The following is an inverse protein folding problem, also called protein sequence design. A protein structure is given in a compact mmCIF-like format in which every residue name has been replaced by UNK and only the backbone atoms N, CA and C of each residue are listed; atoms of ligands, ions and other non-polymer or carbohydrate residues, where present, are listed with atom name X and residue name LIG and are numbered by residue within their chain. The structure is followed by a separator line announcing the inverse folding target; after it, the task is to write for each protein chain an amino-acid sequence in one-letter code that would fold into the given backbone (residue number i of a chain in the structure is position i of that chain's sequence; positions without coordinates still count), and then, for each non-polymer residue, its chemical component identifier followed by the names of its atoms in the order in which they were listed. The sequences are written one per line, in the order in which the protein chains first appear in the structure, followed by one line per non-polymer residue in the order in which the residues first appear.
data_IF_597316401443
#
_entry.id   IF_597316401443
#
_cell.length_a   1.000
_cell.length_b   1.000
_cell.length_c   1.000
_cell.angle_alpha   90.00
_cell.angle_beta   90.00
_cell.angle_gamma   90.00
#
_symmetry.space_group_name_H-M   'P 1'
#
loop_
_entity.id
_entity.type
_entity.pdbx_description
1 polymer ?
#
# COMPACT_ATOMS: atom_id res chain seq x y z
N UNK A 1 34.58 -22.23 -4.91
CA UNK A 1 34.01 -21.64 -3.70
C UNK A 1 33.15 -21.75 -3.40
N UNK A 2 32.96 -21.82 -2.00
CA UNK A 2 31.66 -22.49 -1.39
C UNK A 2 30.88 -21.44 -1.15
N UNK A 3 30.21 -20.73 -2.24
CA UNK A 3 28.77 -20.22 -2.04
C UNK A 3 27.83 -20.07 -1.47
N UNK A 4 28.06 -20.55 0.14
CA UNK A 4 26.82 -20.67 0.98
C UNK A 4 26.03 -19.21 0.95
N UNK A 5 24.96 -19.07 0.25
CA UNK A 5 24.15 -18.62 0.15
C UNK A 5 23.06 -18.07 1.21
N UNK A 6 22.97 -16.58 1.71
CA UNK A 6 22.72 -16.70 2.99
C UNK A 6 20.76 -16.32 2.74
N UNK A 7 19.93 -17.37 3.59
CA UNK A 7 18.61 -17.01 3.24
C UNK A 7 18.00 -16.15 4.16
N UNK A 8 17.56 -15.04 3.94
CA UNK A 8 16.92 -14.09 5.01
C UNK A 8 15.49 -14.12 5.39
N UNK A 9 14.90 -14.31 6.27
CA UNK A 9 13.81 -14.80 6.58
C UNK A 9 12.57 -13.29 6.19
N UNK A 10 13.14 -12.31 6.00
CA UNK A 10 12.01 -11.23 5.93
C UNK A 10 12.66 -11.44 4.22
N UNK A 11 12.64 -11.60 3.63
CA UNK A 11 12.81 -12.21 2.05
C UNK A 11 12.13 -13.56 1.55
N UNK A 12 12.40 -14.50 2.16
CA UNK A 12 11.79 -16.04 2.52
C UNK A 12 10.16 -15.53 2.45
N UNK A 13 10.22 -15.31 3.55
CA UNK A 13 8.48 -14.50 3.70
C UNK A 13 7.89 -13.44 2.73
N UNK A 14 8.60 -12.67 2.01
CA UNK A 14 7.90 -11.92 0.94
C UNK A 14 7.16 -12.95 0.03
N UNK A 15 7.10 -13.41 -0.38
CA UNK A 15 7.10 -14.94 -1.36
C UNK A 15 5.69 -16.11 -0.83
N UNK A 16 4.81 -16.06 -1.32
CA UNK A 16 4.23 -16.99 -0.56
C UNK A 16 5.03 -18.56 -0.84
N UNK A 17 4.69 -19.34 0.00
CA UNK A 17 5.40 -20.92 -0.24
C UNK A 17 4.46 -21.44 -1.03
N UNK A 18 4.74 -22.59 -2.04
CA UNK A 18 4.41 -23.20 -2.89
C UNK A 18 3.87 -24.30 -2.50
N UNK A 19 2.98 -25.43 -2.66
CA UNK A 19 2.23 -26.35 -1.95
C UNK A 19 3.26 -27.54 -2.21
N UNK A 20 3.13 -28.16 -1.25
CA UNK A 20 4.45 -29.77 -0.86
C UNK A 20 4.22 -30.34 -2.71
N UNK A 21 3.23 -30.33 -3.71
CA UNK A 21 3.01 -30.98 -4.68
C UNK A 21 3.64 -30.12 -5.68
N UNK A 22 3.61 -28.54 -5.60
CA UNK A 22 4.19 -27.98 -6.41
C UNK A 22 5.75 -27.96 -6.21
N UNK A 23 6.48 -28.17 -5.03
CA UNK A 23 7.36 -28.14 -4.57
C UNK A 23 8.14 -29.72 -5.34
N UNK A 24 7.20 -30.51 -4.81
CA UNK A 24 7.40 -31.88 -5.50
C UNK A 24 7.80 -31.98 -6.66
N UNK A 25 7.03 -31.24 -7.69
CA UNK A 25 7.04 -31.09 -9.01
C UNK A 25 8.19 -30.13 -9.47
N UNK A 26 8.55 -29.64 -8.78
CA UNK A 26 10.26 -29.01 -8.80
C UNK A 26 10.96 -29.23 -8.92
N UNK A 27 11.30 -30.48 -7.77
CA UNK A 27 12.24 -30.74 -7.59
C UNK A 27 12.38 -32.29 -8.53
N UNK A 28 11.44 -32.66 -8.82
CA UNK A 28 11.79 -33.70 -9.78
C UNK A 28 12.02 -33.26 -11.16
N UNK A 29 11.85 -31.91 -11.65
CA UNK A 29 12.02 -31.34 -12.75
C UNK A 29 13.48 -31.02 -12.18
N UNK A 30 14.12 -30.72 -11.66
CA UNK A 30 15.14 -30.27 -11.40
C UNK A 30 16.68 -31.40 -11.42
N UNK A 31 15.76 -32.58 -10.62
CA UNK A 31 16.54 -33.40 -11.02
C UNK A 31 16.89 -34.51 -12.01
N UNK A 32 16.13 -34.39 -12.75
CA UNK A 32 15.45 -35.03 -14.12
C UNK A 32 16.51 -34.51 -14.87
N UNK A 33 16.45 -32.58 -14.80
CA UNK A 33 17.65 -31.82 -16.27
C UNK A 33 19.31 -32.26 -15.47
N UNK A 34 19.39 -32.58 -14.02
CA UNK A 34 20.41 -31.98 -13.57
C UNK A 34 21.10 -30.87 -13.38
N UNK A 35 20.36 -29.70 -13.97
CA UNK A 35 20.59 -28.25 -13.72
C UNK A 35 19.57 -27.67 -13.54
N UNK A 36 19.50 -26.38 -12.88
CA UNK A 36 18.53 -25.31 -12.47
C UNK A 36 18.82 -24.50 -13.52
N UNK A 37 18.17 -24.25 -14.30
CA UNK A 37 18.14 -23.40 -15.76
C UNK A 37 18.16 -21.85 -15.10
N UNK A 38 17.06 -21.79 -14.19
CA UNK A 38 16.94 -20.14 -14.14
C UNK A 38 18.08 -19.62 -12.79
N UNK A 39 18.80 -18.94 -12.53
CA UNK A 39 20.28 -18.49 -11.87
C UNK A 39 19.31 -18.19 -10.35
N UNK A 40 19.77 -18.54 -9.18
CA UNK A 40 19.53 -17.91 -7.94
C UNK A 40 19.53 -16.40 -8.38
N UNK A 41 18.67 -15.56 -7.72
CA UNK A 41 18.73 -14.47 -7.74
C UNK A 41 19.53 -13.99 -6.43
N UNK A 42 20.00 -12.88 -6.27
CA UNK A 42 20.97 -12.91 -5.16
C UNK A 42 21.39 -10.97 -4.93
N UNK A 43 21.61 -10.75 -3.99
CA UNK A 43 21.56 -9.10 -3.15
C UNK A 43 22.66 -9.41 -2.15
N UNK A 44 23.47 -8.82 -1.96
CA UNK A 44 24.95 -8.81 -1.23
C UNK A 44 25.06 -10.37 -0.63
N UNK A 45 24.88 -11.22 -1.23
CA UNK A 45 24.92 -12.68 -0.76
C UNK A 45 23.99 -13.22 -0.32
N UNK A 46 22.35 -12.36 -0.06
CA UNK A 46 21.39 -12.82 0.51
C UNK A 46 20.70 -13.64 -0.64
N UNK A 47 19.04 -14.13 -0.90
CA UNK A 47 18.43 -14.86 -1.64
C UNK A 47 17.53 -14.12 -2.06
N UNK A 48 17.25 -13.35 -3.01
CA UNK A 48 16.12 -12.36 -3.38
C UNK A 48 15.01 -13.70 -4.07
N UNK A 49 15.54 -14.40 -5.19
CA UNK A 49 14.40 -15.09 -5.75
C UNK A 49 14.89 -16.77 -5.92
N UNK A 50 14.45 -17.78 -6.06
CA UNK A 50 15.04 -18.76 -6.28
C UNK A 50 14.68 -19.67 -4.86
N UNK A 51 14.07 -19.11 -3.37
CA UNK A 51 14.15 -20.09 -2.19
C UNK A 51 14.07 -21.59 -2.32
N UNK A 52 12.43 -21.92 -3.31
CA UNK A 52 12.42 -23.12 -3.50
C UNK A 52 13.51 -23.94 -4.15
N UNK A 53 14.18 -23.58 -5.46
CA UNK A 53 15.70 -23.94 -6.24
C UNK A 53 16.31 -24.12 -5.52
N UNK A 54 16.69 -23.23 -4.20
CA UNK A 54 18.18 -23.75 -3.29
C UNK A 54 17.49 -24.89 -2.53
N UNK A 55 16.36 -24.62 -2.17
CA UNK A 55 16.51 -25.28 -0.96
C UNK A 55 16.82 -26.93 -1.83
N UNK A 56 15.97 -26.87 -3.29
CA UNK A 56 16.90 -28.79 -4.13
C UNK A 56 18.05 -29.07 -4.24
N UNK A 57 18.88 -27.71 -4.58
CA UNK A 57 20.29 -27.46 -4.28
C UNK A 57 20.68 -28.44 -2.90
N UNK A 58 20.42 -27.57 -2.07
CA UNK A 58 21.10 -28.19 -0.37
C UNK A 58 20.98 -29.47 -0.31
N UNK A 59 19.34 -29.77 -0.89
CA UNK A 59 19.39 -31.33 -0.65
C UNK A 59 20.47 -32.31 -1.65
N UNK A 60 20.78 -31.59 -3.20
CA UNK A 60 21.44 -32.56 -3.63
C UNK A 60 22.21 -31.93 -4.40
N UNK A 61 23.56 -31.82 -4.06
CA UNK A 61 25.22 -30.91 -4.22
C UNK A 61 25.66 -30.95 -5.85
N UNK A 62 25.26 -32.23 -6.62
CA UNK A 62 25.08 -32.80 -7.91
C UNK A 62 24.63 -31.61 -9.04
N UNK A 63 23.35 -31.02 -8.80
CA UNK A 63 22.61 -30.39 -8.94
C UNK A 63 23.66 -29.30 -9.81
N UNK A 64 23.67 -28.84 -11.36
CA UNK A 64 24.41 -27.61 -11.58
C UNK A 64 23.18 -26.48 -11.24
N UNK A 65 24.18 -25.19 -10.78
CA UNK A 65 23.41 -24.11 -10.69
C UNK A 65 24.01 -22.62 -10.85
N UNK A 66 23.41 -21.93 -10.89
CA UNK A 66 24.51 -20.11 -10.66
C UNK A 66 23.54 -19.20 -10.11
N UNK A 67 24.04 -18.42 -9.83
CA UNK A 67 23.76 -16.85 -9.33
C UNK A 67 23.42 -16.16 -10.59
N UNK A 68 22.72 -15.32 -10.24
CA UNK A 68 22.55 -13.77 -10.53
C UNK A 68 22.43 -12.77 -9.75
N UNK A 69 23.61 -12.22 -9.41
CA UNK A 69 24.09 -11.19 -8.68
C UNK A 69 22.85 -9.59 -8.81
N UNK A 70 22.18 -9.00 -8.14
CA UNK A 70 21.27 -8.03 -8.95
C UNK A 70 21.67 -6.40 -7.63
N UNK A 71 22.09 -5.06 -8.30
CA UNK A 71 22.35 -4.31 -6.79
C UNK A 71 20.43 -3.69 -6.95
N UNK A 72 20.24 -3.44 -5.87
CA UNK A 72 18.87 -2.81 -5.26
C UNK A 72 19.64 -1.26 -4.37
N UNK A 73 18.96 -0.51 -4.56
CA UNK A 73 19.48 0.83 -3.67
C UNK A 73 18.89 0.77 -2.43
N UNK A 74 18.31 -0.17 -2.10
CA UNK A 74 17.51 -0.71 -0.46
C UNK A 74 16.71 -1.99 -0.79
N UNK A 75 16.79 -2.19 0.61
CA UNK A 75 15.75 -3.78 0.93
C UNK A 75 14.35 -3.30 0.04
N UNK A 76 13.97 -2.12 0.00
CA UNK A 76 12.51 -1.87 -0.40
C UNK A 76 11.80 -1.81 -1.90
N UNK A 77 13.39 -1.68 -2.97
CA UNK A 77 13.27 -1.79 -4.13
C UNK A 77 13.44 -3.10 -4.09
N UNK A 78 14.56 -3.94 -3.64
CA UNK A 78 14.52 -5.24 -3.99
C UNK A 78 12.98 -6.19 -3.67
N UNK A 79 12.10 -5.71 -2.40
CA UNK A 79 10.98 -6.39 -2.32
C UNK A 79 9.64 -6.25 -3.40
N UNK A 80 9.79 -5.02 -4.30
CA UNK A 80 9.30 -4.01 -5.14
C UNK A 80 9.65 -4.76 -6.43
N UNK A 81 11.39 -5.37 -6.85
CA UNK A 81 11.14 -6.00 -8.32
C UNK A 81 10.45 -7.72 -7.69
N UNK A 82 10.67 -7.76 -6.60
CA UNK A 82 10.46 -9.77 -5.91
C UNK A 82 8.93 -9.67 -6.63
N UNK A 83 7.83 -8.48 -6.13
CA UNK A 83 6.54 -8.38 -5.61
C UNK A 83 6.15 -8.36 -7.30
N UNK A 84 6.96 -7.80 -8.39
CA UNK A 84 6.85 -7.34 -9.13
C UNK A 84 7.12 -8.56 -10.47
N UNK A 85 8.09 -9.72 -10.47
CA UNK A 85 8.03 -11.05 -10.51
C UNK A 85 7.57 -11.86 -10.59
N UNK A 86 6.62 -11.89 -9.08
CA UNK A 86 5.53 -12.45 -8.92
C UNK A 86 4.20 -12.08 -9.31
N UNK A 87 4.25 -10.93 -9.71
CA UNK A 87 3.02 -10.65 -11.16
C UNK A 87 3.05 -11.24 -11.95
N UNK A 88 3.96 -11.59 -12.57
CA UNK A 88 4.54 -11.95 -14.07
C UNK A 88 4.35 -13.54 -14.20
N UNK A 89 3.73 -13.95 -12.69
CA UNK A 89 3.28 -15.86 -12.85
C UNK A 89 1.82 -15.87 -13.43
N UNK A 90 1.91 -16.64 -14.17
CA UNK A 90 0.04 -16.73 -15.10
C UNK A 90 -0.86 -17.57 -14.02
N UNK A 91 -0.33 -18.44 -12.89
CA UNK A 91 -1.43 -19.07 -12.08
C UNK A 91 -1.51 -18.14 -10.78
N UNK A 92 -1.60 -17.28 -10.47
CA UNK A 92 -2.15 -16.35 -9.20
C UNK A 92 -3.33 -16.60 -9.19
N UNK A 93 -4.09 -16.66 -8.08
CA UNK A 93 -5.30 -15.89 -7.74
C UNK A 93 -5.50 -14.52 -7.66
N UNK A 94 -6.95 -14.02 -8.05
CA UNK A 94 -7.45 -12.55 -7.78
C UNK A 94 -7.10 -11.93 -7.00
N UNK A 95 -7.43 -13.00 -5.53
CA UNK A 95 -6.34 -12.31 -3.91
C UNK A 95 -4.85 -12.51 -4.19
N UNK A 96 -4.38 -13.25 -4.37
CA UNK A 96 -3.05 -13.09 -4.74
C UNK A 96 -2.39 -12.25 -5.51
N UNK A 97 -2.84 -11.96 -6.50
CA UNK A 97 -2.72 -10.78 -7.51
C UNK A 97 -3.19 -9.45 -6.73
N UNK A 98 -4.11 -9.38 -6.82
CA UNK A 98 -4.52 -7.93 -5.59
C UNK A 98 -3.60 -7.62 -4.62
N UNK A 99 -2.91 -8.80 -3.44
CA UNK A 99 -2.53 -8.58 -2.10
C UNK A 99 -0.59 -8.08 -2.78
N UNK A 100 -1.05 -8.89 -3.97
CA UNK A 100 0.95 -8.41 -4.43
C UNK A 100 1.10 -7.08 -5.02
N UNK A 101 0.02 -6.40 -5.25
CA UNK A 101 0.03 -5.24 -6.00
C UNK A 101 -0.13 -4.29 -5.12
N UNK A 102 -0.96 -4.44 -3.79
CA UNK A 102 -0.88 -3.84 -2.32
C UNK A 102 0.39 -3.43 -2.23
N UNK A 103 1.26 -4.83 -1.81
CA UNK A 103 2.47 -5.03 -1.24
C UNK A 103 3.83 -4.34 -1.99
N UNK A 104 3.41 -4.82 -3.42
CA UNK A 104 4.40 -3.92 -4.43
C UNK A 104 4.10 -2.22 -4.16
N UNK A 105 3.17 -1.94 -3.87
CA UNK A 105 2.68 0.14 -3.56
C UNK A 105 3.09 0.43 -2.33
N UNK A 106 3.48 -0.91 -0.89
CA UNK A 106 3.97 -0.40 0.16
C UNK A 106 5.53 -0.36 -0.02
N UNK A 107 5.95 -1.61 -1.08
CA UNK A 107 7.54 -1.24 -0.78
C UNK A 107 7.92 0.09 -1.23
N UNK A 108 7.43 0.21 -3.02
CA UNK A 108 7.44 1.50 -3.44
C UNK A 108 7.20 2.76 -2.56
N UNK A 109 6.44 2.93 -2.00
CA UNK A 109 6.30 3.99 -0.96
C UNK A 109 7.90 4.11 0.04
N UNK A 110 8.10 3.07 0.67
CA UNK A 110 8.96 2.70 1.38
C UNK A 110 10.32 3.24 0.87
N UNK A 111 10.39 2.90 -0.11
CA UNK A 111 11.37 3.03 -0.84
C UNK A 111 11.93 4.60 -1.55
N UNK A 112 10.97 5.99 -1.64
CA UNK A 112 11.21 6.98 -1.60
C UNK A 112 11.11 7.56 -0.65
N UNK A 113 11.01 7.19 0.65
CA UNK A 113 10.87 7.76 2.08
C UNK A 113 9.85 8.75 2.34
N UNK A 114 9.73 9.20 3.78
CA UNK A 114 8.54 9.80 4.34
C UNK A 114 9.13 11.24 4.54
N UNK A 115 9.80 11.96 3.93
CA UNK A 115 10.52 13.12 4.23
C UNK A 115 9.03 14.09 3.29
N UNK A 116 8.05 14.23 3.63
CA UNK A 116 6.93 15.25 3.45
C UNK A 116 6.99 16.62 3.63
N UNK A 117 8.31 17.14 4.10
CA UNK A 117 8.82 18.24 4.29
C UNK A 117 9.71 19.35 3.23
N UNK A 118 9.65 18.36 2.07
CA UNK A 118 10.16 19.22 1.12
C UNK A 118 9.37 20.21 0.52
N UNK A 119 9.57 20.94 -0.39
CA UNK A 119 8.59 22.20 -1.15
C UNK A 119 8.04 21.18 -2.47
N UNK A 120 8.23 20.20 -2.55
CA UNK A 120 7.26 19.46 -3.55
C UNK A 120 6.65 18.69 -3.60
N UNK A 121 6.20 18.85 -2.18
CA UNK A 121 4.72 17.77 -1.80
C UNK A 121 3.65 19.25 -1.88
N UNK A 122 2.63 18.66 -1.85
CA UNK A 122 1.20 19.18 -2.14
C UNK A 122 0.69 19.59 -0.75
N UNK A 123 0.86 20.83 -0.14
CA UNK A 123 0.41 21.23 1.10
C UNK A 123 -0.81 21.34 1.06
N UNK A 124 -2.12 20.85 -0.09
CA UNK A 124 -3.22 21.07 0.03
C UNK A 124 -4.06 19.58 -0.14
N UNK A 125 -4.89 19.71 1.07
CA UNK A 125 -5.46 17.87 0.77
C UNK A 125 -5.91 17.17 -0.20
N UNK A 126 -6.48 17.82 -1.42
CA UNK A 126 -6.93 17.85 -2.82
C UNK A 126 -6.21 17.67 -4.03
N UNK A 127 -4.85 18.54 -3.84
CA UNK A 127 -3.99 18.52 -5.23
C UNK A 127 -3.76 17.48 -5.30
N UNK A 128 -3.19 16.67 -6.61
CA UNK A 128 -2.02 15.48 -6.58
C UNK A 128 -0.41 16.18 -5.99
N UNK A 129 0.31 14.88 -5.78
CA UNK A 129 1.42 15.19 -5.59
C UNK A 129 1.91 16.09 -6.76
N UNK A 130 2.88 17.42 -6.20
CA UNK A 130 3.39 18.21 -7.74
C UNK A 130 4.34 17.60 -8.60
N UNK A 131 4.74 16.40 -8.55
CA UNK A 131 5.80 15.82 -8.86
C UNK A 131 5.00 14.34 -9.86
N UNK A 132 5.25 13.85 -10.90
CA UNK A 132 4.70 12.97 -11.45
C UNK A 132 5.50 11.64 -10.95
N UNK A 133 6.91 11.78 -10.41
CA UNK A 133 7.92 11.21 -9.99
C UNK A 133 7.42 10.72 -8.85
N UNK A 134 6.51 11.16 -8.24
CA UNK A 134 6.21 10.78 -6.91
C UNK A 134 4.98 9.83 -6.75
N UNK A 135 3.93 10.18 -7.49
CA UNK A 135 2.95 9.45 -7.75
C UNK A 135 3.05 7.78 -8.28
N UNK A 136 3.38 7.18 -7.20
CA UNK A 136 3.71 5.73 -7.09
C UNK A 136 2.41 4.89 -7.60
N UNK A 137 1.11 5.23 -7.30
CA UNK A 137 0.23 4.73 -7.81
C UNK A 137 -0.03 4.36 -9.35
N UNK A 138 0.03 5.53 -10.14
CA UNK A 138 0.27 5.90 -11.41
C UNK A 138 1.27 5.15 -12.17
N UNK A 139 2.43 5.09 -11.15
CA UNK A 139 3.45 4.23 -11.89
C UNK A 139 3.17 2.64 -12.04
N UNK A 140 2.75 2.17 -10.76
CA UNK A 140 2.40 0.42 -10.83
C UNK A 140 0.93 0.57 -12.03
N UNK A 141 0.07 1.49 -11.93
CA UNK A 141 -0.83 1.68 -13.01
C UNK A 141 -0.29 1.40 -14.78
N UNK A 142 0.66 2.23 -14.95
CA UNK A 142 1.10 1.96 -16.16
C UNK A 142 2.01 0.50 -16.92
N UNK A 143 2.69 -0.23 -15.12
CA UNK A 143 3.39 -1.13 -15.33
C UNK A 143 2.87 -2.49 -15.33
N UNK A 144 1.47 -2.25 -14.75
CA UNK A 144 0.67 -3.80 -14.52
C UNK A 144 -0.39 -3.85 -15.45
N UNK A 145 -1.12 -2.54 -15.51
CA UNK A 145 -2.45 -2.09 -16.27
C UNK A 145 -3.14 -2.11 -15.52
N UNK A 146 -3.12 -1.42 -13.95
CA UNK A 146 -4.17 -1.63 -12.96
C UNK A 146 -4.72 -0.32 -12.57
N UNK A 147 -5.65 0.38 -13.24
CA UNK A 147 -6.29 1.77 -12.37
C UNK A 147 -5.82 2.10 -11.57
N UNK A 148 -5.37 3.70 -10.64
CA UNK A 148 -4.54 3.87 -9.55
C UNK A 148 -5.45 3.95 -8.48
N UNK A 149 -6.72 3.84 -8.62
CA UNK A 149 -7.67 3.76 -7.39
C UNK A 149 -7.92 1.99 -6.97
N UNK A 150 -7.56 1.23 -7.84
CA UNK A 150 -7.61 -0.07 -7.66
C UNK A 150 -6.25 -0.39 -6.88
N UNK A 151 -5.16 0.40 -7.27
CA UNK A 151 -3.88 0.05 -6.38
C UNK A 151 -4.06 0.48 -5.39
N UNK A 152 -4.64 1.74 -5.37
CA UNK A 152 -5.28 2.16 -3.43
C UNK A 152 -6.04 1.21 -2.78
N UNK A 153 -7.03 0.59 -3.08
CA UNK A 153 -7.64 -0.72 -2.98
C UNK A 153 -7.23 -1.72 -2.56
N UNK A 154 -6.35 -1.94 -3.16
CA UNK A 154 -4.96 -3.43 -2.71
C UNK A 154 -3.91 -2.96 -1.86
N UNK A 155 -3.40 -2.01 -1.53
CA UNK A 155 -2.76 -1.66 -0.27
C UNK A 155 -3.64 -2.04 0.86
N UNK A 156 -5.62 -1.62 0.94
CA UNK A 156 -5.82 -1.55 2.02
C UNK A 156 -6.34 -2.90 2.43
N UNK A 157 -6.42 -4.44 1.30
CA UNK A 157 -6.66 -5.23 0.96
C UNK A 157 -5.54 -5.82 1.13
N UNK A 158 -4.34 -5.92 1.35
CA UNK A 158 -3.13 -6.24 1.63
C UNK A 158 -2.87 -5.90 2.93
N UNK A 159 -2.85 -4.83 3.83
CA UNK A 159 -3.14 -4.78 5.20
C UNK A 159 -4.04 -5.48 6.15
N UNK A 160 -4.91 -5.60 4.93
CA UNK A 160 -6.09 -6.69 5.87
C UNK A 160 -5.81 -7.87 6.10
N UNK A 161 -5.08 -8.39 5.06
CA UNK A 161 -4.93 -9.77 4.95
C UNK A 161 -3.58 -10.10 5.78
N UNK A 162 -2.82 -8.99 5.81
CA UNK A 162 -1.36 -8.61 6.90
C UNK A 162 -2.04 -8.92 8.34
N UNK A 163 -3.37 -8.25 9.22
CA UNK A 163 -3.74 -7.96 10.00
C UNK A 163 -3.99 -9.57 10.35
N UNK A 164 -5.13 -10.28 9.32
CA UNK A 164 -4.68 -11.67 10.03
C UNK A 164 -4.03 -12.84 9.86
N UNK A 165 -2.65 -12.12 9.23
CA UNK A 165 -1.89 -13.23 9.19
C UNK A 165 -1.21 -13.27 10.55
N UNK A 166 -1.07 -11.49 11.11
CA UNK A 166 -0.82 -11.62 12.53
C UNK A 166 -1.38 -12.56 13.37
N UNK A 167 -2.67 -12.48 13.12
CA UNK A 167 -3.69 -13.76 14.29
C UNK A 167 -3.14 -14.98 13.66
N UNK A 168 -3.58 -15.42 12.49
CA UNK A 168 -3.48 -16.75 12.45
C UNK A 168 -2.82 -16.69 10.62
N UNK A 169 -2.04 -17.51 10.27
CA UNK A 169 -1.63 -17.60 8.63
C UNK A 169 -2.16 -18.43 8.28
N UNK A 170 -3.04 -19.42 8.63
CA UNK A 170 -4.04 -20.56 7.54
C UNK A 170 -4.91 -19.64 7.21
N UNK A 171 -5.48 -18.88 8.24
CA UNK A 171 -6.58 -18.07 7.86
C UNK A 171 -6.50 -17.24 6.72
N UNK A 172 -5.48 -16.20 6.67
CA UNK A 172 -4.90 -15.84 5.64
C UNK A 172 -4.55 -16.25 4.22
N UNK A 173 -3.96 -17.50 4.52
CA UNK A 173 -3.70 -18.10 3.33
C UNK A 173 -4.90 -18.44 2.41
N UNK A 174 -5.52 -19.18 3.43
CA UNK A 174 -7.62 -19.20 2.98
C UNK A 174 -8.00 -18.15 1.87
N UNK A 175 -7.96 -16.87 2.59
CA UNK A 175 -8.30 -15.65 1.97
C UNK A 175 -7.32 -15.44 0.73
N UNK A 176 -5.95 -15.85 0.62
CA UNK A 176 -5.58 -15.74 -0.47
C UNK A 176 -5.90 -16.51 -1.68
N UNK A 177 -6.45 -17.37 -0.77
CA UNK A 177 -6.95 -19.05 -2.05
C UNK A 177 -7.91 -18.64 -2.13
N UNK A 178 -8.63 -17.20 -2.60
CA UNK A 178 -10.48 -17.06 -2.44
C UNK A 178 -11.49 -18.58 -1.47
N UNK A 179 -11.22 -18.46 -0.78
CA UNK A 179 -12.12 -19.89 0.33
C UNK A 179 -12.14 -19.39 1.47
N UNK A 180 -11.86 -18.19 2.06
CA UNK A 180 -12.21 -17.57 2.94
C UNK A 180 -13.74 -17.34 3.27
N UNK A 181 -14.27 -17.17 2.27
CA UNK A 181 -16.07 -16.73 1.35
C UNK A 181 -15.69 -15.12 2.00
N UNK A 182 -15.01 -14.43 2.57
CA UNK A 182 -14.88 -12.80 2.64
C UNK A 182 -14.81 -12.52 1.47
N UNK A 183 -15.28 -11.18 0.86
CA UNK A 183 -15.01 -10.47 -0.20
C UNK A 183 -13.87 -9.39 0.22
N UNK A 184 -13.39 -9.04 -0.87
CA UNK A 184 -12.21 -7.83 -0.93
C UNK A 184 -13.04 -7.20 -0.27
N UNK A 185 -13.75 -6.44 -0.26
CA UNK A 185 -14.34 -5.54 0.70
C UNK A 185 -14.44 -5.31 1.74
N UNK A 186 -14.98 -6.75 2.50
CA UNK A 186 -15.01 -6.62 4.19
C UNK A 186 -13.48 -7.23 4.44
N UNK A 187 -12.27 -7.67 3.59
CA UNK A 187 -11.52 -7.35 3.97
C UNK A 187 -10.35 -6.43 4.26
N UNK A 188 -10.74 -5.79 3.48
CA UNK A 188 -9.91 -4.32 3.68
C UNK A 188 -10.59 -3.08 4.69
N UNK A 189 -11.48 -3.69 5.55
CA UNK A 189 -12.45 -2.98 6.67
C UNK A 189 -11.48 -3.29 8.15
N UNK A 190 -10.65 -4.73 7.86
CA UNK A 190 -10.32 -5.25 9.03
C UNK A 190 -8.76 -4.81 9.62
N UNK A 191 -8.10 -3.95 8.57
CA UNK A 191 -7.46 -2.82 9.33
C UNK A 191 -7.97 -1.79 10.13
N UNK A 192 -9.17 -1.58 10.44
CA UNK A 192 -9.29 -0.84 11.23
C UNK A 192 -10.25 -1.30 12.55
N UNK A 193 -9.87 -2.57 12.65
CA UNK A 193 -11.29 -3.53 14.19
C UNK A 193 -10.08 -3.85 15.05
N UNK A 194 -10.37 -3.81 15.88
CA UNK A 194 -9.82 -4.17 17.25
C UNK A 194 -9.40 -6.06 17.19
N UNK A 195 -8.09 -6.11 17.47
CA UNK A 195 -7.57 -7.51 17.81
C UNK A 195 -8.33 -8.84 18.07
N UNK A 196 -9.61 -8.11 19.43
CA UNK A 196 -10.65 -9.35 19.45
C UNK A 196 -11.45 -9.48 18.32
N UNK A 197 -11.87 -9.04 17.65
CA UNK A 197 -12.73 -8.36 16.32
C UNK A 197 -11.97 -9.27 15.22
N UNK A 198 -10.84 -8.63 15.16
CA UNK A 198 -9.74 -9.95 14.03
C UNK A 198 -9.81 -11.35 14.09
N UNK A 199 -9.64 -11.54 15.54
CA UNK A 199 -9.23 -13.27 15.95
C UNK A 199 -10.78 -13.65 15.74
N UNK A 200 -11.99 -12.97 16.20
CA UNK A 200 -13.67 -13.62 15.78
C UNK A 200 -13.58 -13.99 14.45
N UNK A 201 -12.94 -12.67 13.30
CA UNK A 201 -13.42 -12.96 11.86
C UNK A 201 -12.56 -14.19 11.55
N UNK A 202 -11.03 -14.43 11.89
CA UNK A 202 -10.25 -15.37 11.68
C UNK A 202 -10.24 -16.48 12.11
N UNK A 203 -11.44 -17.09 13.43
CA UNK A 203 -11.89 -18.20 13.76
C UNK A 203 -13.04 -19.02 12.66
N UNK A 204 -13.75 -17.72 12.00
CA UNK A 204 -15.08 -17.95 11.24
C UNK A 204 -14.34 -18.23 9.84
N UNK A 205 -13.22 -17.57 9.80
CA UNK A 205 -12.85 -18.02 8.24
C UNK A 205 -11.72 -19.51 7.76
N UNK A 206 -11.38 -19.77 9.41
CA UNK A 206 -10.96 -21.13 9.71
C UNK A 206 -12.04 -22.08 9.61
N UNK A 207 -13.16 -21.74 9.81
CA UNK A 207 -14.38 -22.44 9.91
C UNK A 207 -15.09 -22.74 9.19
N UNK A 208 -14.69 -21.98 7.85
CA UNK A 208 -15.62 -21.65 7.11
C UNK A 208 -15.54 -22.53 6.20
N UNK A 209 -16.17 -23.28 4.97
CA UNK A 209 -15.86 -24.56 4.13
C UNK A 209 -16.74 -23.89 2.95
N UNK A 210 -16.04 -23.73 1.75
CA UNK A 210 -16.27 -23.52 0.48
C UNK A 210 -17.28 -24.50 0.00
N UNK A 211 -17.02 -25.56 -0.05
CA UNK A 211 -17.65 -26.60 -0.68
C UNK A 211 -18.71 -27.16 0.06
N UNK A 212 -19.36 -26.59 1.28
CA UNK A 212 -20.66 -27.12 1.83
C UNK A 212 -22.32 -25.62 1.22
N UNK A 213 -23.25 -26.33 1.34
CA UNK A 213 -24.19 -25.31 0.98
C UNK A 213 -24.45 -24.30 1.88
N UNK A 214 -24.69 -23.24 1.83
CA UNK A 214 -24.76 -21.89 2.40
C UNK A 214 -25.79 -21.95 3.67
N UNK A 215 -26.26 -23.09 3.57
CA UNK A 215 -27.28 -23.58 4.99
C UNK A 215 -26.19 -23.92 5.97
N UNK A 216 -25.31 -24.48 6.30
CA UNK A 216 -24.10 -24.95 7.12
C UNK A 216 -23.87 -24.21 8.08
N UNK A 217 -24.04 -25.04 9.38
CA UNK A 217 -23.20 -23.96 10.40
C UNK A 217 -21.92 -23.19 10.11
N UNK A 218 -21.17 -23.47 9.40
CA UNK A 218 -19.98 -23.07 9.44
C UNK A 218 -19.89 -22.14 8.20
N UNK A 219 -21.39 -21.76 7.30
CA UNK A 219 -21.53 -20.66 6.68
C UNK A 219 -22.49 -19.83 7.41
N UNK A 220 -22.87 -20.32 8.28
CA UNK A 220 -23.80 -19.17 9.22
C UNK A 220 -22.92 -18.59 10.28
N UNK A 221 -21.14 -18.92 10.66
CA UNK A 221 -20.20 -17.85 11.37
C UNK A 221 -19.67 -17.10 10.79
N UNK A 222 -19.84 -17.63 9.23
CA UNK A 222 -19.47 -15.80 8.30
C UNK A 222 -20.27 -15.13 7.98
N UNK A 223 -21.32 -15.45 7.92
CA UNK A 223 -23.17 -14.91 7.85
C UNK A 223 -22.60 -13.53 9.12
N UNK A 224 -22.94 -14.14 10.29
CA UNK A 224 -22.71 -13.15 11.48
C UNK A 224 -21.67 -12.82 11.86
N UNK A 225 -20.87 -13.16 11.07
CA UNK A 225 -19.07 -12.06 11.31
C UNK A 225 -19.46 -10.76 10.12
N UNK A 226 -20.21 -11.23 9.38
CA UNK A 226 -21.05 -9.98 8.11
C UNK A 226 -21.78 -9.43 9.16
N UNK A 227 -22.44 -9.91 9.52
CA UNK A 227 -23.36 -8.59 10.04
C UNK A 227 -23.03 -8.41 11.08
N UNK A 228 -21.82 -8.53 11.98
CA UNK A 228 -21.33 -7.89 12.95
C UNK A 228 -20.14 -6.17 12.27
N UNK A 229 -20.06 -7.10 11.39
CA UNK A 229 -19.25 -5.68 10.49
C UNK A 229 -20.05 -4.60 9.87
N UNK A 230 -21.44 -5.35 9.41
CA UNK A 230 -22.23 -4.39 9.00
C UNK A 230 -22.71 -3.45 10.15
N UNK A 231 -23.22 -3.52 11.23
CA UNK A 231 -23.24 -2.99 12.33
C UNK A 231 -21.88 -2.16 12.75
N UNK A 232 -21.30 -2.60 12.97
CA UNK A 232 -19.66 -1.63 13.36
C UNK A 232 -19.42 -0.67 12.56
N UNK A 233 -19.65 -0.87 10.88
CA UNK A 233 -20.03 0.11 10.13
C UNK A 233 -20.74 1.30 10.39
N UNK A 234 -22.25 1.15 10.52
CA UNK A 234 -23.22 1.78 10.40
C UNK A 234 -22.85 2.66 11.80
N UNK A 235 -22.20 1.68 13.39
CA UNK A 235 -21.93 2.82 14.59
C UNK A 235 -20.37 4.24 14.03
N UNK A 236 -19.68 3.41 13.22
CA UNK A 236 -18.66 4.27 12.81
C UNK A 236 -19.34 5.24 11.78
N UNK A 237 -20.34 5.32 11.22
CA UNK A 237 -20.98 6.29 10.23
C UNK A 237 -21.67 7.48 10.98
N UNK A 238 -22.54 6.33 11.71
CA UNK A 238 -23.15 7.39 12.72
C UNK A 238 -22.23 8.54 14.03
N UNK A 239 -21.31 7.64 14.07
CA UNK A 239 -20.28 8.75 14.48
C UNK A 239 -19.17 9.67 13.92
N UNK A 240 -19.08 9.74 12.85
CA UNK A 240 -18.49 10.34 11.86
C UNK A 240 -19.28 11.64 11.59
N UNK A 241 -21.10 11.54 11.54
CA UNK A 241 -22.37 11.87 10.87
C UNK A 241 -22.32 12.85 12.33
N UNK A 242 -22.87 12.26 13.94
CA UNK A 242 -22.34 13.48 14.70
C UNK A 242 -21.59 14.32 15.40
N UNK A 243 -20.05 13.68 14.80
CA UNK A 243 -18.99 14.90 15.01
C UNK A 243 -19.35 16.11 13.51
N UNK A 244 -19.54 15.75 12.69
CA UNK A 244 -19.90 17.26 11.17
C UNK A 244 -21.45 17.46 11.77
N UNK A 245 -21.88 17.29 12.34
CA UNK A 245 -23.21 18.17 13.03
C UNK A 245 -22.80 18.95 14.11
N UNK A 246 -21.65 18.81 14.98
CA UNK A 246 -21.48 19.68 15.86
C UNK A 246 -20.61 20.79 15.76
N UNK A 247 -19.82 20.57 14.54
CA UNK A 247 -19.52 21.75 13.65
C UNK A 247 -20.04 23.06 12.77
N UNK A 248 -21.27 22.53 12.47
CA UNK A 248 -22.30 23.30 12.41
C UNK A 248 -22.15 25.38 12.69
N UNK A 249 -21.73 26.09 11.58
CA UNK A 249 -21.39 27.45 12.38
C UNK A 249 -23.01 27.86 12.63
N UNK A 250 -22.93 28.25 14.11
CA UNK A 250 -24.15 29.08 14.76
C UNK A 250 -24.82 29.86 13.36
N UNK A 251 -26.35 30.07 13.75
CA UNK A 251 -26.96 30.69 12.58
C UNK A 251 -27.09 32.24 12.45
N UNK A 252 -26.61 33.31 11.50
CA UNK A 252 -26.06 34.26 11.58
C UNK A 252 -27.42 35.03 12.53
N UNK A 253 -27.31 36.11 13.07
CA UNK A 253 -28.23 36.89 13.69
C UNK A 253 -28.04 38.14 13.15
N UNK A 254 -30.18 38.32 12.29
CA UNK A 254 -30.18 39.51 11.39
C UNK A 254 -29.74 40.87 11.99
N UNK A 255 -29.06 41.38 11.15
CA UNK A 255 -28.73 42.68 11.13
C UNK A 255 -30.17 43.80 11.61
N UNK A 256 -30.20 44.62 12.62
CA UNK A 256 -31.33 45.93 12.39
C UNK A 256 -30.26 46.85 12.08
N UNK A 257 -31.10 47.15 11.33
CA UNK A 257 -30.57 48.68 10.91
C UNK A 257 -30.84 49.81 11.89
N UNK A 258 -29.90 50.51 12.55
CA UNK A 258 -30.37 51.99 12.52
C UNK A 258 -29.81 53.09 12.43
N UNK A 259 -30.41 54.29 11.82
CA UNK A 259 -30.07 55.22 11.30
C UNK A 259 -29.77 56.40 12.06
N UNK A 260 -28.81 57.41 11.54
CA UNK A 260 -28.87 58.52 12.70
C UNK A 260 -27.83 59.53 11.79
N UNK A 261 -28.26 60.66 11.27
CA UNK A 261 -27.70 61.75 10.72
C UNK A 261 -27.13 62.97 11.66
N UNK A 262 -26.64 63.48 10.93
CA UNK A 262 -26.65 65.20 11.19
C UNK A 262 -25.55 66.09 12.27
N UNK A 263 -24.46 67.03 11.84
CA UNK A 263 -24.03 68.06 11.64
C UNK A 263 -23.32 68.22 13.48
N UNK A 264 -21.41 68.39 13.21
CA UNK A 264 -21.14 69.74 12.82
C UNK A 264 -20.96 70.53 13.91
N UNK A 265 -19.62 71.15 14.24
CA UNK A 265 -18.27 71.17 13.88
C UNK A 265 -17.14 71.38 14.25
N UNK A 266 -15.93 72.33 15.33
CA UNK A 266 -14.87 72.45 14.90
C UNK A 266 -13.81 72.56 15.67
N UNK A 267 -12.20 72.92 15.17
CA UNK A 267 -10.87 73.35 16.09
C UNK A 267 -10.28 72.03 16.61
N UNK A 268 -9.21 72.15 16.85
CA UNK A 268 -8.02 72.71 15.51
C UNK A 268 -6.92 72.48 15.76
N UNK A 269 -6.11 72.69 14.61
CA UNK A 269 -4.65 71.86 14.54
C UNK A 269 -3.28 73.12 15.32
N UNK A 270 -2.30 72.20 15.30
CA UNK A 270 -1.21 71.63 14.63
C UNK A 270 -0.34 70.38 14.91
N UNK A 271 0.68 69.61 14.32
CA UNK A 271 1.44 70.48 13.52
C UNK A 271 2.40 68.97 12.78
N UNK A 272 3.24 69.72 11.89
CA UNK A 272 4.54 68.57 11.53
C UNK A 272 4.47 67.13 10.64
N UNK A 273 4.61 67.30 9.30
CA UNK A 273 5.51 66.73 8.33
C UNK A 273 7.05 66.90 8.43
N UNK A 274 7.82 66.11 7.78
CA UNK A 274 8.11 65.70 6.34
C UNK A 274 8.52 63.58 6.52
N UNK A 275 8.08 63.26 5.10
CA UNK A 275 7.80 63.16 3.75
C UNK A 275 9.15 62.65 3.63
N UNK A 276 9.51 61.40 2.82
CA UNK A 276 10.37 60.92 1.77
C UNK A 276 10.33 59.89 1.26
N UNK A 277 9.66 59.56 -0.15
CA UNK A 277 9.84 58.53 -0.78
C UNK A 277 11.16 58.36 -1.57
N UNK A 278 11.81 57.18 -2.04
CA UNK A 278 12.81 57.28 -2.79
C UNK A 278 11.69 55.78 -3.12
N UNK A 279 12.22 55.73 -4.55
CA UNK A 279 11.81 54.39 -5.67
C UNK A 279 12.71 54.06 -6.25
N UNK A 280 13.37 52.79 -6.56
CA UNK A 280 13.95 52.45 -7.78
C UNK A 280 13.62 51.35 -8.60
N UNK A 281 13.74 51.15 -9.47
CA UNK A 281 13.67 50.26 -10.70
C UNK A 281 14.86 49.92 -11.48
N UNK A 282 15.31 48.55 -11.40
CA UNK A 282 16.05 48.47 -12.33
C UNK A 282 16.17 47.06 -12.65
N UNK A 283 15.86 46.47 -13.98
CA UNK A 283 16.14 46.61 -15.90
C UNK A 283 15.93 45.35 -16.37
N UNK A 284 15.91 45.00 -17.33
CA UNK A 284 16.19 43.54 -18.05
C UNK A 284 17.49 43.77 -18.39
N UNK A 285 18.19 42.47 -18.72
CA UNK A 285 18.99 42.46 -19.97
C UNK A 285 19.19 41.26 -20.08
N UNK A 286 18.86 40.89 -21.86
CA UNK A 286 18.98 39.63 -22.60
C UNK A 286 20.18 39.42 -23.02
N UNK A 287 21.16 38.50 -23.13
CA UNK A 287 22.40 38.27 -24.28
C UNK A 287 21.81 36.92 -24.58
N UNK A 288 22.04 36.60 -25.84
CA UNK A 288 21.95 35.73 -26.76
C UNK A 288 23.46 34.93 -26.74
N UNK A 289 23.78 33.98 -27.06
CA UNK A 289 24.96 32.85 -27.23
C UNK A 289 24.69 31.45 -28.07
N UNK A 290 25.17 31.43 -28.83
CA UNK A 290 25.43 29.93 -30.13
C UNK A 290 26.85 29.63 -29.80
N UNK A 291 26.32 28.02 -30.16
CA UNK A 291 27.35 26.79 -30.65
C UNK A 291 28.71 27.08 -30.23
N UNK A 292 29.09 25.95 -29.79
CA UNK A 292 30.26 24.88 -30.70
C UNK A 292 29.01 23.59 -30.52
#
# INVERSE_FOLDING_TARGET
MDMMLKVDPEFAGKIPPISDEEFRQLRENILEAGEVYEPIVTWNGVIVDGHNRWKVIQENPEVRWRTREMEFADKWAAFSWMYRNQLGRRNLTDEQRTYTIGKLYEARKNSIGGDRRSQDFSKDQNDPLKNDALNTAAKIDKEVGVAEPTVKRADLFAKGVDAIREANPEAADKILAGKSGLTKQEVREIKNMEPEEVEKITEAVIAYDATKPKSSEKSNAIAEVRAQMRQIREMVQKSVANRSAADEPAPDKPKSKLILDTVFLPTFYPHFYPQRNITNRYSLSRKTGKAQ
#
